data_IF_781966252541
#
_entry.id   IF_781966252541
#
_cell.length_a   1.000
_cell.length_b   1.000
_cell.length_c   1.000
_cell.angle_alpha   90.00
_cell.angle_beta   90.00
_cell.angle_gamma   90.00
#
_symmetry.space_group_name_H-M   'P 1'
#
loop_
_entity.id
_entity.type
_entity.pdbx_description
1 polymer ?
#
# COMPACT_ATOMS: atom_id res chain seq x y z
N UNK A 1 -46.19 39.38 -30.68
CA UNK A 1 -46.49 38.61 -30.22
C UNK A 1 -45.66 36.26 -30.62
N UNK A 2 -45.23 35.85 -29.74
CA UNK A 2 -44.90 35.08 -29.51
C UNK A 2 -45.16 33.91 -30.30
N UNK A 3 -44.12 33.10 -31.09
CA UNK A 3 -43.82 31.25 -31.29
C UNK A 3 -43.13 30.64 -32.44
N UNK A 4 -42.06 30.11 -32.13
CA UNK A 4 -41.92 29.11 -32.69
C UNK A 4 -41.37 28.39 -33.57
N UNK A 5 -41.08 27.14 -34.51
CA UNK A 5 -40.28 26.25 -33.34
C UNK A 5 -39.10 25.72 -34.73
N UNK A 6 -37.86 25.22 -34.51
CA UNK A 6 -37.46 24.06 -35.09
C UNK A 6 -36.39 24.56 -36.14
N UNK A 7 -34.59 24.07 -36.22
CA UNK A 7 -34.08 23.36 -35.55
C UNK A 7 -32.72 23.27 -36.38
N UNK A 8 -31.45 22.90 -35.68
CA UNK A 8 -30.58 22.03 -36.11
C UNK A 8 -29.04 22.56 -36.25
N UNK A 9 -28.73 22.16 -34.54
CA UNK A 9 -27.05 22.28 -33.98
C UNK A 9 -26.77 21.38 -34.97
N UNK A 10 -25.41 21.35 -35.61
CA UNK A 10 -24.45 20.91 -35.82
C UNK A 10 -23.17 21.15 -36.19
N UNK A 11 -22.70 21.87 -35.06
CA UNK A 11 -21.43 22.55 -35.03
C UNK A 11 -20.25 21.68 -34.29
N UNK A 12 -19.38 21.39 -34.84
CA UNK A 12 -18.03 21.38 -34.15
C UNK A 12 -17.64 19.90 -33.99
N UNK A 13 -16.82 19.53 -35.29
CA UNK A 13 -15.62 18.83 -35.13
C UNK A 13 -14.69 19.34 -34.60
N UNK A 14 -14.56 18.93 -32.98
CA UNK A 14 -13.61 19.96 -31.62
C UNK A 14 -12.40 18.23 -31.63
N UNK A 15 -11.58 18.51 -31.97
CA UNK A 15 -10.34 17.20 -31.12
C UNK A 15 -11.04 17.51 -29.72
N UNK A 16 -10.61 15.83 -29.95
CA UNK A 16 -11.30 15.53 -28.53
C UNK A 16 -10.23 15.89 -27.46
N UNK A 17 -10.65 16.35 -26.29
CA UNK A 17 -9.29 16.58 -25.04
C UNK A 17 -8.56 15.34 -24.85
N UNK A 18 -7.41 14.74 -25.09
CA UNK A 18 -6.22 14.31 -24.44
C UNK A 18 -6.35 14.39 -23.26
N UNK A 19 -7.02 12.82 -22.70
CA UNK A 19 -6.54 13.00 -20.87
C UNK A 19 -5.04 12.79 -20.85
N UNK A 20 -4.81 13.58 -20.06
CA UNK A 20 -3.56 13.66 -19.33
C UNK A 20 -2.97 12.44 -18.45
N UNK A 21 -1.93 12.43 -18.91
CA UNK A 21 -1.22 10.90 -18.20
C UNK A 21 -1.38 11.43 -16.89
N UNK A 22 -2.37 10.33 -16.44
CA UNK A 22 -2.55 10.05 -14.81
C UNK A 22 -1.00 9.89 -14.40
N UNK A 23 -0.57 10.53 -13.32
CA UNK A 23 1.08 10.42 -12.71
C UNK A 23 0.97 9.08 -12.47
N UNK A 24 1.89 8.37 -12.72
CA UNK A 24 2.08 6.82 -11.87
C UNK A 24 2.67 7.25 -10.73
N UNK A 25 1.87 6.96 -10.23
CA UNK A 25 2.81 7.37 -8.05
C UNK A 25 4.41 6.43 -8.25
N UNK A 26 5.07 7.36 -8.33
CA UNK A 26 5.96 7.04 -7.77
C UNK A 26 6.14 5.89 -6.90
N UNK A 27 7.27 4.96 -6.65
CA UNK A 27 7.27 3.96 -6.20
C UNK A 27 7.91 4.44 -4.39
N UNK A 28 7.18 4.05 -3.34
CA UNK A 28 7.67 4.79 -2.04
C UNK A 28 9.11 4.48 -1.70
N UNK A 29 9.49 5.27 -1.60
CA UNK A 29 10.67 5.57 -1.22
C UNK A 29 11.12 4.99 -0.05
N UNK A 30 12.39 3.90 0.51
CA UNK A 30 12.46 2.95 1.69
C UNK A 30 14.01 3.90 2.56
N UNK A 31 14.56 4.46 1.62
CA UNK A 31 15.36 5.69 2.49
C UNK A 31 15.14 6.64 3.34
N UNK A 32 14.22 6.31 4.15
CA UNK A 32 13.58 6.82 5.21
C UNK A 32 13.61 6.72 6.49
N UNK A 33 13.68 7.57 8.16
CA UNK A 33 14.16 7.00 9.11
C UNK A 33 13.17 5.81 9.49
N UNK A 34 13.59 4.88 9.74
CA UNK A 34 13.05 3.55 9.96
C UNK A 34 12.49 3.61 11.25
N UNK A 35 11.33 3.10 11.73
CA UNK A 35 11.25 2.63 13.25
C UNK A 35 11.74 1.72 13.92
N UNK A 36 11.68 1.19 15.32
CA UNK A 36 12.69 0.10 15.76
C UNK A 36 11.92 -0.85 15.54
N UNK A 37 12.74 -1.76 14.72
CA UNK A 37 11.97 -3.39 14.15
C UNK A 37 11.35 -3.60 15.71
N UNK A 38 10.23 -4.04 15.44
CA UNK A 38 9.46 -4.88 16.05
C UNK A 38 9.18 -6.50 15.83
N UNK A 39 9.37 -7.43 16.65
CA UNK A 39 8.63 -8.61 16.44
C UNK A 39 7.09 -8.97 15.57
N UNK A 40 7.10 -9.73 14.69
CA UNK A 40 6.14 -9.86 14.41
C UNK A 40 5.15 -10.55 15.34
N UNK A 41 3.74 -9.91 14.23
CA UNK A 41 2.48 -9.98 15.24
C UNK A 41 2.44 -8.63 16.18
N UNK A 42 3.50 -8.13 16.34
CA UNK A 42 3.25 -6.68 16.86
C UNK A 42 2.38 -5.70 16.22
N UNK A 43 1.92 -4.64 16.93
CA UNK A 43 1.28 -3.46 16.36
C UNK A 43 2.09 -2.26 16.82
N UNK A 44 2.33 -1.80 15.32
CA UNK A 44 2.83 0.03 15.43
C UNK A 44 1.89 0.59 14.97
N UNK A 45 1.77 1.75 15.63
CA UNK A 45 0.70 2.98 15.72
C UNK A 45 1.60 3.99 14.61
N UNK A 46 0.91 4.23 13.90
CA UNK A 46 1.14 5.57 12.98
C UNK A 46 0.51 6.75 13.23
N UNK A 47 0.98 7.81 13.13
CA UNK A 47 0.65 9.22 14.23
C UNK A 47 1.27 9.90 13.06
N UNK A 48 0.60 10.62 12.73
CA UNK A 48 0.50 12.35 11.76
C UNK A 48 -0.74 12.88 12.09
N UNK A 49 -0.73 14.38 11.85
CA UNK A 49 -1.64 15.49 12.54
C UNK A 49 -3.21 15.14 11.74
N UNK A 50 -3.50 14.37 10.45
CA UNK A 50 -4.56 14.25 9.77
C UNK A 50 -4.66 12.27 10.05
N UNK A 51 -3.92 11.48 10.18
CA UNK A 51 -4.38 9.97 11.04
C UNK A 51 -3.71 9.50 11.64
N UNK A 52 -4.60 8.70 12.59
CA UNK A 52 -3.69 7.66 13.37
C UNK A 52 -4.21 6.43 12.63
N UNK A 53 -3.59 5.24 12.80
CA UNK A 53 -3.62 4.08 12.82
C UNK A 53 -2.69 3.22 13.61
N UNK A 54 -2.98 1.72 13.64
CA UNK A 54 -2.19 0.64 13.80
C UNK A 54 -1.98 -0.01 12.81
N UNK A 55 -0.76 -0.44 12.63
CA UNK A 55 -0.53 -1.85 11.53
C UNK A 55 0.20 -2.60 12.31
N UNK A 56 -0.07 -4.26 12.10
CA UNK A 56 0.55 -5.29 12.75
C UNK A 56 0.59 -6.02 11.47
N UNK A 57 1.86 -6.93 11.26
CA UNK A 57 2.01 -7.90 10.35
C UNK A 57 2.46 -8.94 11.00
N UNK A 58 1.83 -10.07 10.58
CA UNK A 58 1.93 -11.61 10.92
C UNK A 58 2.85 -12.28 10.28
N UNK A 59 3.04 -13.58 10.51
CA UNK A 59 3.72 -14.37 9.78
C UNK A 59 2.62 -15.40 9.33
N UNK A 60 2.50 -15.81 8.31
CA UNK A 60 1.36 -16.58 7.70
C UNK A 60 2.17 -17.74 7.29
N UNK A 61 3.04 -18.13 5.97
CA UNK A 61 4.07 -18.86 5.54
C UNK A 61 5.58 -18.74 5.64
N UNK A 62 6.21 -19.96 5.23
CA UNK A 62 7.63 -20.03 5.60
C UNK A 62 8.18 -20.95 4.56
N UNK A 63 8.43 -21.27 3.72
CA UNK A 63 9.00 -22.02 2.46
C UNK A 63 10.42 -21.79 1.96
N UNK A 64 11.52 -22.46 1.37
CA UNK A 64 12.56 -22.37 0.58
C UNK A 64 12.15 -20.75 -0.67
N UNK A 65 11.27 -21.23 -1.02
CA UNK A 65 10.53 -20.36 -2.24
C UNK A 65 9.80 -19.59 -2.50
N UNK A 66 9.37 -19.06 -1.11
CA UNK A 66 7.88 -18.44 -0.72
C UNK A 66 7.94 -17.72 1.06
N UNK A 67 7.87 -16.51 0.81
CA UNK A 67 7.48 -15.99 2.57
C UNK A 67 6.02 -15.59 2.33
N UNK A 68 5.44 -15.37 2.95
CA UNK A 68 3.98 -14.93 2.88
C UNK A 68 3.42 -14.14 4.29
N UNK A 69 3.17 -13.08 4.69
CA UNK A 69 2.93 -12.16 5.67
C UNK A 69 1.31 -11.77 5.88
N UNK A 70 0.50 -11.70 6.94
CA UNK A 70 -0.86 -10.87 7.09
C UNK A 70 -0.20 -9.31 7.07
N UNK A 71 -0.67 -8.69 6.61
CA UNK A 71 -0.73 -7.00 7.17
C UNK A 71 -2.21 -6.82 7.27
N UNK A 72 -2.68 -6.45 8.62
CA UNK A 72 -3.77 -5.87 9.27
C UNK A 72 -3.37 -4.36 9.71
N UNK A 73 -4.17 -3.97 9.14
CA UNK A 73 -4.57 -1.86 9.18
C UNK A 73 -5.94 -1.70 10.09
N UNK A 74 -5.80 -1.02 11.10
CA UNK A 74 -6.94 -0.54 11.46
C UNK A 74 -6.69 0.62 11.66
N UNK A 75 -7.09 1.87 11.35
CA UNK A 75 -7.76 3.27 10.97
C UNK A 75 -8.55 3.69 12.36
N UNK A 76 -7.68 4.68 13.30
CA UNK A 76 -8.58 4.55 14.58
C UNK A 76 -8.93 6.53 14.29
N UNK A 77 -8.46 7.19 13.62
CA UNK A 77 -8.56 8.43 12.75
C UNK A 77 -8.08 8.83 11.90
N UNK A 78 -9.22 9.43 10.73
CA UNK A 78 -8.28 9.89 9.55
C UNK A 78 -8.80 8.62 8.57
N UNK A 79 -7.63 9.15 6.80
CA UNK A 79 -7.67 8.17 5.95
C UNK A 79 -6.46 7.91 6.09
N UNK A 80 -6.45 6.06 5.55
CA UNK A 80 -5.27 5.44 5.19
C UNK A 80 -5.37 5.12 3.83
N UNK A 81 -4.58 5.19 2.85
CA UNK A 81 -4.35 4.33 1.78
C UNK A 81 -3.13 3.75 2.14
N UNK A 82 -3.51 2.11 1.80
CA UNK A 82 -2.66 1.00 2.31
C UNK A 82 -2.63 0.01 0.62
N UNK A 83 -1.96 -0.13 0.44
CA UNK A 83 -1.67 -1.56 -0.88
C UNK A 83 -0.39 -2.23 -0.44
N UNK A 84 -0.69 -3.15 -1.22
CA UNK A 84 0.69 -4.42 -1.33
C UNK A 84 1.92 -3.35 -1.81
N UNK A 85 1.65 -3.09 -2.96
CA UNK A 85 2.86 -2.51 -2.77
C UNK A 85 4.11 -1.58 -2.09
N UNK A 86 3.38 -1.08 -1.16
CA UNK A 86 3.77 -0.36 0.10
C UNK A 86 4.58 -1.61 1.15
N UNK A 87 4.98 -2.88 0.97
CA UNK A 87 5.59 -3.49 1.75
C UNK A 87 6.56 -4.02 0.97
N UNK A 88 7.62 -4.21 1.46
CA UNK A 88 9.01 -5.00 1.27
C UNK A 88 9.89 -5.56 2.26
N UNK A 89 10.56 -6.67 1.37
CA UNK A 89 10.97 -7.84 2.24
C UNK A 89 12.31 -7.47 2.09
N UNK A 90 13.18 -6.87 3.03
CA UNK A 90 14.62 -6.52 3.70
C UNK A 90 15.20 -7.68 4.41
N UNK A 91 15.94 -8.28 3.31
CA UNK A 91 17.38 -9.10 4.12
C UNK A 91 18.31 -8.77 4.51
N UNK A 92 18.63 -9.62 5.47
CA UNK A 92 20.00 -8.94 6.08
C UNK A 92 21.22 -8.67 5.16
N UNK A 93 21.75 -9.74 4.60
CA UNK A 93 21.75 -9.81 3.22
C UNK A 93 21.76 -9.95 2.07
N UNK A 94 21.26 -9.11 1.27
CA UNK A 94 21.00 -9.02 -0.41
C UNK A 94 19.93 -7.96 -0.39
N UNK A 95 19.53 -7.74 -1.87
CA UNK A 95 18.38 -6.37 -2.37
C UNK A 95 17.14 -6.72 -1.59
N UNK A 96 16.57 -5.86 -1.08
CA UNK A 96 15.25 -5.97 -1.32
C UNK A 96 14.15 -6.59 -2.09
N UNK A 97 13.38 -7.66 -1.38
CA UNK A 97 12.43 -8.09 -2.31
C UNK A 97 10.88 -7.89 -2.31
N UNK A 98 10.46 -6.96 -3.73
CA UNK A 98 9.04 -6.52 -4.15
C UNK A 98 7.84 -7.98 -3.58
N UNK A 99 6.58 -7.30 -2.80
CA UNK A 99 5.60 -8.42 -3.16
C UNK A 99 5.56 -9.47 -5.09
N UNK A 100 5.43 -10.76 -4.70
CA UNK A 100 5.31 -11.25 -5.86
C UNK A 100 3.52 -10.64 -6.63
N UNK A 101 3.81 -10.55 -7.68
CA UNK A 101 3.08 -10.02 -8.50
C UNK A 101 1.80 -10.94 -8.34
N UNK A 102 0.23 -10.43 -8.32
CA UNK A 102 -1.05 -11.23 -8.49
C UNK A 102 -0.94 -11.94 -7.35
N UNK A 103 -0.16 -11.92 -6.50
CA UNK A 103 -0.20 -12.99 -5.40
C UNK A 103 -1.05 -11.75 -3.98
N UNK A 104 -1.35 -11.24 -3.94
CA UNK A 104 -1.11 -10.55 -2.81
C UNK A 104 -3.26 -10.75 -2.67
N UNK A 105 -3.75 -10.26 -1.25
CA UNK A 105 -5.05 -10.88 -1.41
C UNK A 105 -5.48 -9.79 -0.56
N UNK A 106 -6.26 -8.11 -0.31
CA UNK A 106 -6.32 -8.18 -1.68
C UNK A 106 -5.40 -7.62 -2.52
N UNK A 107 -5.33 -7.41 -3.85
CA UNK A 107 -4.26 -7.66 -5.03
C UNK A 107 -3.91 -5.71 -5.16
N UNK A 108 -4.30 -4.88 -4.93
CA UNK A 108 -4.45 -2.99 -4.85
C UNK A 108 -4.76 -2.91 -3.39
N UNK A 109 -4.28 -1.43 -4.09
CA UNK A 109 -4.38 -0.18 -2.94
C UNK A 109 -5.44 0.52 -2.98
N UNK A 110 -5.79 0.20 -1.66
CA UNK A 110 -7.62 1.12 -1.02
C UNK A 110 -7.43 1.83 0.31
N UNK A 111 -8.29 3.24 0.25
CA UNK A 111 -8.33 3.72 0.79
C UNK A 111 -9.07 3.83 2.14
N UNK A 112 -8.85 3.70 3.22
CA UNK A 112 -9.26 2.75 4.31
C UNK A 112 -9.75 3.62 5.22
N UNK A 113 -11.20 4.31 5.89
CA UNK A 113 -11.91 5.17 6.49
C UNK A 113 -11.54 5.06 8.28
N UNK A 114 -11.85 5.92 8.97
CA UNK A 114 -11.68 5.84 10.50
C UNK A 114 -12.58 4.58 11.12
N UNK A 115 -12.09 3.70 11.90
CA UNK A 115 -13.41 2.78 12.22
C UNK A 115 -12.61 1.18 11.58
N UNK A 116 -12.11 1.51 10.22
CA UNK A 116 -12.13 0.03 9.02
C UNK A 116 -11.08 -0.47 9.72
N UNK A 117 -10.88 -1.78 9.63
CA UNK A 117 -10.02 -2.58 9.78
C UNK A 117 -9.96 -3.48 8.80
N UNK A 118 -9.00 -3.49 8.02
CA UNK A 118 -8.65 -4.49 6.95
C UNK A 118 -7.42 -5.35 6.94
N UNK A 119 -7.73 -6.44 6.08
CA UNK A 119 -6.41 -7.61 6.20
C UNK A 119 -5.60 -7.65 4.42
N UNK A 120 -4.55 -7.45 4.80
CA UNK A 120 -3.76 -8.28 3.24
C UNK A 120 -3.13 -9.23 3.72
N UNK A 121 -3.50 -10.44 2.43
CA UNK A 121 -2.49 -11.19 2.36
C UNK A 121 -1.52 -11.05 1.84
N UNK A 122 0.22 -10.70 1.92
CA UNK A 122 1.11 -10.67 0.78
C UNK A 122 2.33 -11.44 0.72
N UNK A 123 2.34 -11.78 -0.18
CA UNK A 123 3.66 -12.99 0.01
C UNK A 123 4.69 -12.51 -1.26
N UNK A 124 5.95 -12.92 -0.79
CA UNK A 124 7.09 -12.54 -1.27
C UNK A 124 7.67 -14.02 -1.79
N UNK A 125 8.63 -13.75 -3.07
CA UNK A 125 9.19 -15.05 -3.83
C UNK A 125 10.49 -14.84 -2.94
N UNK A 126 10.76 -16.37 -2.65
CA UNK A 126 11.57 -16.35 -1.43
C UNK A 126 11.73 -17.23 -0.40
N UNK A 127 12.23 -17.53 0.44
CA UNK A 127 12.56 -17.21 1.84
C UNK A 127 12.56 -16.07 2.40
N UNK A 128 12.52 -15.92 3.55
CA UNK A 128 12.61 -14.83 4.77
C UNK A 128 13.67 -15.51 5.86
N UNK A 129 14.97 -15.32 5.12
CA UNK A 129 16.08 -15.80 6.69
C UNK A 129 15.38 -15.10 8.06
N UNK A 130 16.17 -15.38 9.13
CA UNK A 130 16.47 -15.32 10.42
C UNK A 130 17.06 -13.73 10.46
N UNK A 131 16.54 -12.64 11.21
CA UNK A 131 16.79 -11.53 11.00
C UNK A 131 16.30 -10.30 10.07
N UNK A 132 15.61 -11.39 8.65
CA UNK A 132 15.25 -10.37 7.76
C UNK A 132 14.09 -9.62 8.58
N UNK A 133 13.46 -8.26 7.55
CA UNK A 133 12.57 -7.49 7.61
C UNK A 133 11.58 -7.24 6.82
N UNK A 134 10.14 -7.21 7.46
CA UNK A 134 9.32 -6.54 6.73
C UNK A 134 9.27 -5.50 7.09
N UNK A 135 8.95 -4.43 5.59
CA UNK A 135 9.18 -3.21 5.49
C UNK A 135 8.10 -2.41 5.12
N UNK A 136 6.92 -1.66 5.65
CA UNK A 136 6.12 -0.77 5.33
C UNK A 136 6.34 0.54 5.20
N UNK A 137 6.10 1.46 3.51
CA UNK A 137 6.12 2.68 3.96
C UNK A 137 5.40 3.23 4.49
N UNK A 138 5.38 4.15 5.45
CA UNK A 138 4.21 4.90 6.45
C UNK A 138 3.95 6.35 5.67
N UNK A 139 2.86 6.67 6.01
CA UNK A 139 2.38 8.10 5.59
C UNK A 139 3.05 9.17 5.35
N UNK A 140 3.49 9.12 6.79
CA UNK A 140 4.37 10.49 6.73
C UNK A 140 6.23 10.49 5.78
N UNK A 141 5.87 8.91 5.24
CA UNK A 141 7.88 9.25 4.82
C UNK A 141 8.41 8.32 5.25
N UNK A 142 7.55 8.01 6.37
CA UNK A 142 8.41 7.19 7.22
C UNK A 142 8.55 5.57 6.94
N UNK A 143 9.63 4.52 7.94
CA UNK A 143 8.87 2.86 7.73
C UNK A 143 9.04 2.69 8.59
N UNK A 144 8.43 1.59 8.67
CA UNK A 144 7.36 0.91 9.66
C UNK A 144 8.21 -0.62 9.14
N UNK A 145 8.67 -1.38 10.45
CA UNK A 145 9.95 -1.89 10.09
C UNK A 145 9.59 -3.64 11.25
N UNK A 146 9.35 -4.69 10.78
CA UNK A 146 9.23 -6.00 12.02
C UNK A 146 10.02 -7.13 11.44
N UNK A 147 10.82 -7.68 12.38
CA UNK A 147 12.25 -8.57 11.96
C UNK A 147 11.09 -10.04 12.23
N UNK A 148 11.42 -10.93 11.56
CA UNK A 148 11.54 -11.87 10.77
C UNK A 148 12.46 -13.38 12.00
N UNK A 149 11.57 -14.01 13.08
CA UNK A 149 12.33 -14.48 13.53
C UNK A 149 12.09 -16.42 12.93
#
# INVERSE_FOLDING_TARGET
MIATLIGGSLAGCGPEPVAAPVPTASPPTFTAPISAAQPLGVGQDVRTPELAARVTVAGTLSTADRYAVRVTVQVLRGTYEFGPAMARLHHATGPDTTPAAGRAVPPVAFTLHAGVTQRWEITFDGAAGHGAQIRIAGPAGDVLAWTVR
#
